data_IF_346961869298
#
_entry.id   IF_346961869298
#
_cell.length_a   1.000
_cell.length_b   1.000
_cell.length_c   1.000
_cell.angle_alpha   90.00
_cell.angle_beta   90.00
_cell.angle_gamma   90.00
#
_symmetry.space_group_name_H-M   'P 1'
#
loop_
_entity.id
_entity.type
_entity.pdbx_description
1 polymer ?
#
# COMPACT_ATOMS: atom_id res chain seq x y z
N UNK A 1 -40.28 -6.67 42.56
CA UNK A 1 -39.30 -7.41 41.96
C UNK A 1 -39.53 -8.06 41.21
N UNK A 2 -40.88 -8.62 40.80
CA UNK A 2 -41.10 -9.77 39.57
C UNK A 2 -41.30 -9.33 38.00
N UNK A 3 -41.61 -8.02 37.46
CA UNK A 3 -41.88 -7.17 36.25
C UNK A 3 -39.90 -7.01 35.55
N UNK A 4 -39.02 -6.97 35.75
CA UNK A 4 -37.84 -6.74 35.53
C UNK A 4 -37.47 -7.71 34.74
N UNK A 5 -37.60 -9.10 35.65
CA UNK A 5 -36.84 -10.32 35.55
C UNK A 5 -37.46 -10.99 34.53
N UNK A 6 -39.05 -10.82 33.64
CA UNK A 6 -39.51 -11.32 32.75
C UNK A 6 -39.21 -10.41 31.57
N UNK A 7 -39.26 -9.37 31.70
CA UNK A 7 -38.95 -8.50 30.74
C UNK A 7 -37.66 -8.79 30.46
N UNK A 8 -36.46 -9.12 30.96
CA UNK A 8 -35.14 -9.04 30.45
C UNK A 8 -35.23 -11.10 29.55
N UNK A 9 -35.97 -11.63 30.57
CA UNK A 9 -35.72 -12.81 29.80
C UNK A 9 -36.64 -12.89 28.45
N UNK A 10 -37.33 -11.78 28.32
CA UNK A 10 -38.71 -12.02 27.09
C UNK A 10 -37.38 -11.15 26.42
N UNK A 11 -36.48 -10.45 26.44
CA UNK A 11 -35.42 -9.58 25.25
C UNK A 11 -34.62 -11.01 25.04
N UNK A 12 -33.90 -11.30 25.83
CA UNK A 12 -32.87 -12.61 25.71
C UNK A 12 -33.49 -13.56 24.65
N UNK A 13 -34.66 -13.90 25.22
CA UNK A 13 -35.46 -15.28 24.14
C UNK A 13 -35.30 -14.82 23.03
N UNK A 14 -36.14 -13.50 22.69
CA UNK A 14 -36.07 -13.07 21.22
C UNK A 14 -34.73 -12.35 20.82
N UNK A 15 -33.61 -12.31 21.14
CA UNK A 15 -32.69 -12.09 20.92
C UNK A 15 -31.94 -13.95 20.53
N UNK A 16 -32.06 -14.68 21.29
CA UNK A 16 -31.72 -16.26 20.92
C UNK A 16 -32.29 -16.45 19.73
N UNK A 17 -33.43 -16.41 19.46
CA UNK A 17 -34.76 -16.93 18.30
C UNK A 17 -33.66 -15.99 17.38
N UNK A 18 -33.58 -15.02 17.25
CA UNK A 18 -32.88 -13.77 16.17
C UNK A 18 -31.52 -14.74 15.79
N UNK A 19 -30.80 -14.73 16.34
CA UNK A 19 -29.76 -15.34 16.54
C UNK A 19 -29.92 -16.87 15.52
N UNK A 20 -31.20 -17.81 16.28
CA UNK A 20 -31.01 -18.90 15.58
C UNK A 20 -32.32 -18.64 14.35
N UNK A 21 -32.22 -17.53 13.79
CA UNK A 21 -33.33 -18.10 12.44
C UNK A 21 -31.79 -16.92 11.98
N UNK A 22 -30.94 -16.94 12.49
CA UNK A 22 -30.12 -16.34 11.26
C UNK A 22 -28.99 -17.34 10.92
N UNK A 23 -29.03 -18.15 11.86
CA UNK A 23 -28.03 -19.58 11.61
C UNK A 23 -28.05 -20.32 11.09
N UNK A 24 -29.95 -20.58 11.35
CA UNK A 24 -30.82 -21.14 10.40
C UNK A 24 -30.74 -20.99 9.24
N UNK A 25 -30.56 -19.36 8.43
CA UNK A 25 -30.79 -18.63 7.29
C UNK A 25 -29.54 -19.26 6.73
N UNK A 26 -28.55 -19.14 7.71
CA UNK A 26 -26.51 -19.32 7.06
C UNK A 26 -26.84 -21.01 6.57
N UNK A 27 -27.56 -21.93 7.98
CA UNK A 27 -27.27 -23.19 7.05
C UNK A 27 -28.26 -23.49 6.00
N UNK A 28 -29.28 -22.84 5.96
CA UNK A 28 -30.16 -22.98 4.68
C UNK A 28 -29.66 -22.72 3.75
N UNK A 29 -28.47 -22.03 3.04
CA UNK A 29 -27.89 -21.46 1.97
C UNK A 29 -28.91 -19.94 1.77
N UNK A 30 -29.77 -19.67 2.21
CA UNK A 30 -30.53 -18.18 2.08
C UNK A 30 -29.76 -17.18 2.17
N UNK A 31 -28.53 -16.94 2.60
CA UNK A 31 -27.45 -15.62 2.67
C UNK A 31 -26.70 -16.52 0.79
N UNK A 32 -26.73 -15.56 0.25
CA UNK A 32 -26.39 -15.48 -1.15
C UNK A 32 -24.85 -15.47 -0.91
N UNK A 33 -24.16 -16.39 -1.55
CA UNK A 33 -22.63 -17.36 -0.89
C UNK A 33 -21.72 -15.38 -1.26
N UNK A 34 -22.70 -15.05 -2.67
CA UNK A 34 -21.76 -13.58 -2.70
C UNK A 34 -22.06 -12.28 -1.98
N UNK A 35 -23.09 -12.80 -0.82
CA UNK A 35 -23.05 -11.69 -0.35
C UNK A 35 -22.03 -11.86 0.81
N UNK A 36 -22.07 -13.43 1.41
CA UNK A 36 -21.01 -13.59 2.66
C UNK A 36 -19.76 -13.42 1.78
N UNK A 37 -19.48 -13.21 0.48
CA UNK A 37 -17.96 -13.23 0.21
C UNK A 37 -17.83 -11.95 0.00
N UNK A 38 -18.88 -10.69 -0.74
CA UNK A 38 -19.07 -9.49 -0.62
C UNK A 38 -18.49 -8.88 0.35
N UNK A 39 -19.53 -8.91 1.84
CA UNK A 39 -19.03 -9.41 3.19
C UNK A 39 -17.92 -8.96 3.39
N UNK A 40 -17.14 -10.41 3.43
CA UNK A 40 -16.01 -10.92 3.62
C UNK A 40 -14.94 -9.81 3.03
N UNK A 41 -14.96 -9.37 1.79
CA UNK A 41 -14.21 -8.63 1.34
C UNK A 41 -14.30 -7.39 1.80
N UNK A 42 -15.59 -6.69 1.92
CA UNK A 42 -15.85 -5.14 2.49
C UNK A 42 -15.26 -5.24 3.69
N UNK A 43 -15.08 -6.34 4.85
CA UNK A 43 -14.58 -6.05 5.92
C UNK A 43 -13.40 -6.47 6.24
N UNK A 44 -12.30 -7.17 5.02
CA UNK A 44 -10.89 -7.27 4.78
C UNK A 44 -10.92 -5.72 4.76
N UNK A 45 -11.47 -5.28 3.02
CA UNK A 45 -10.89 -4.11 3.16
C UNK A 45 -11.47 -3.07 3.52
N UNK A 46 -12.02 -2.82 4.55
CA UNK A 46 -12.60 -1.96 5.75
C UNK A 46 -11.59 -1.59 6.60
N UNK A 47 -10.95 -2.94 7.31
CA UNK A 47 -10.40 -3.23 8.41
C UNK A 47 -8.70 -2.95 7.75
N UNK A 48 -8.52 -2.94 6.63
CA UNK A 48 -7.39 -2.58 6.12
C UNK A 48 -7.21 -1.17 5.54
N UNK A 49 -8.19 -0.64 4.91
CA UNK A 49 -8.21 1.04 5.10
C UNK A 49 -8.35 1.57 6.38
N UNK A 50 -8.94 1.25 7.21
CA UNK A 50 -9.07 1.76 8.50
C UNK A 50 -7.89 1.97 8.78
N UNK A 51 -6.55 0.28 8.79
CA UNK A 51 -5.35 0.66 9.59
C UNK A 51 -4.75 1.57 8.57
N UNK A 52 -4.48 1.52 7.67
CA UNK A 52 -4.25 2.49 6.45
C UNK A 52 -4.43 3.86 6.62
N UNK A 53 -5.93 4.40 6.90
CA UNK A 53 -5.95 5.71 6.70
C UNK A 53 -5.43 6.00 8.80
N UNK A 54 -5.81 5.19 9.63
CA UNK A 54 -5.56 5.76 10.69
C UNK A 54 -3.78 5.94 10.74
N UNK A 55 -2.95 4.58 10.11
CA UNK A 55 -1.77 5.09 10.22
C UNK A 55 -1.22 6.49 9.36
N UNK A 56 -1.88 6.37 8.02
CA UNK A 56 -1.33 8.19 7.23
C UNK A 56 -1.91 9.44 7.57
N UNK A 57 -3.09 9.31 8.61
CA UNK A 57 -3.76 10.04 8.58
C UNK A 57 -4.38 10.09 10.10
N UNK A 58 -3.33 11.12 10.94
CA UNK A 58 -3.53 10.67 12.23
C UNK A 58 -4.67 11.96 12.78
N UNK A 59 -5.27 12.81 12.09
CA UNK A 59 -6.41 13.49 12.26
C UNK A 59 -7.50 12.36 12.45
N UNK A 60 -7.32 11.87 12.02
CA UNK A 60 -8.47 10.26 11.77
C UNK A 60 -8.34 9.47 13.02
N UNK A 61 -7.30 9.46 13.71
CA UNK A 61 -7.18 8.46 14.93
C UNK A 61 -8.82 8.98 15.76
N UNK A 62 -8.97 10.30 16.27
CA UNK A 62 -9.83 10.78 17.20
C UNK A 62 -11.16 10.88 16.60
N UNK A 63 -11.62 10.53 15.80
CA UNK A 63 -12.92 9.94 15.32
C UNK A 63 -13.40 8.88 16.07
N UNK A 64 -14.73 9.54 16.71
CA UNK A 64 -15.29 7.92 17.48
C UNK A 64 -15.50 7.02 17.04
N UNK A 65 -15.74 6.11 16.09
CA UNK A 65 -15.65 4.83 15.70
C UNK A 65 -14.08 4.34 15.49
N UNK A 66 -13.34 5.02 15.34
CA UNK A 66 -11.99 4.32 15.70
C UNK A 66 -11.35 4.13 16.87
N UNK A 67 -11.89 5.15 18.04
CA UNK A 67 -11.44 4.88 19.24
C UNK A 67 -12.21 3.92 19.91
N UNK A 68 -13.53 3.43 19.68
CA UNK A 68 -14.30 2.23 19.97
C UNK A 68 -13.61 1.15 19.11
N UNK A 69 -12.99 0.89 17.77
CA UNK A 69 -12.17 -0.05 17.59
C UNK A 69 -11.10 -0.35 17.93
N UNK A 70 -10.25 0.30 18.53
CA UNK A 70 -9.08 0.57 19.31
C UNK A 70 -9.44 0.18 20.78
N UNK A 71 -10.33 0.40 21.75
CA UNK A 71 -10.74 -0.14 22.40
C UNK A 71 -11.09 -1.46 22.94
N UNK A 72 -11.60 -2.01 21.90
CA UNK A 72 -12.02 -3.45 21.04
C UNK A 72 -10.71 -4.25 21.19
N UNK A 73 -9.86 -3.72 20.05
CA UNK A 73 -8.38 -4.39 19.75
C UNK A 73 -7.63 -4.51 21.06
N UNK A 74 -7.95 -3.40 22.03
CA UNK A 74 -7.05 -3.56 22.93
C UNK A 74 -7.33 -4.59 24.40
N UNK A 75 -9.35 -4.90 24.34
CA UNK A 75 -9.73 -5.76 25.37
C UNK A 75 -9.18 -6.99 24.98
N UNK A 76 -9.40 -7.58 23.18
CA UNK A 76 -8.94 -8.83 22.63
C UNK A 76 -6.90 -9.04 22.91
N UNK A 77 -6.62 -8.04 22.77
CA UNK A 77 -5.24 -8.16 23.32
C UNK A 77 -4.91 -8.19 24.84
N UNK A 78 -5.80 -8.28 25.27
CA UNK A 78 -5.90 -8.06 27.02
C UNK A 78 -5.88 -9.76 27.49
N UNK A 79 -6.27 -10.46 26.47
CA UNK A 79 -6.49 -11.72 26.89
C UNK A 79 -5.08 -12.42 26.21
N UNK A 80 -4.07 -11.48 25.20
CA UNK A 80 -2.84 -12.58 25.16
C UNK A 80 -2.34 -12.70 26.51
N UNK A 81 -0.99 -13.64 26.79
CA UNK A 81 -0.06 -13.79 27.46
C UNK A 81 0.74 -12.66 27.45
N UNK A 82 1.39 -12.11 28.38
CA UNK A 82 1.74 -10.81 28.28
C UNK A 82 3.25 -11.43 27.54
N UNK A 83 3.99 -12.16 28.27
CA UNK A 83 5.46 -12.72 27.52
C UNK A 83 4.85 -13.10 25.54
N UNK A 84 3.89 -13.92 25.49
CA UNK A 84 3.69 -13.61 23.72
C UNK A 84 2.92 -12.05 23.22
N UNK A 85 2.76 -11.20 23.79
CA UNK A 85 2.68 -9.45 23.71
C UNK A 85 4.00 -9.00 23.32
N UNK A 86 4.59 -9.27 24.37
CA UNK A 86 6.44 -8.86 24.06
C UNK A 86 7.00 -9.34 23.31
N UNK A 87 6.92 -11.03 22.90
CA UNK A 87 7.97 -11.73 21.89
C UNK A 87 7.25 -11.05 20.89
N UNK A 88 5.83 -10.82 20.80
CA UNK A 88 5.27 -10.06 18.89
C UNK A 88 5.68 -9.14 19.11
N UNK A 89 5.81 -8.14 20.02
CA UNK A 89 6.20 -6.36 19.91
C UNK A 89 7.43 -6.88 19.24
N UNK A 90 8.39 -7.82 19.76
CA UNK A 90 10.02 -7.57 19.69
C UNK A 90 10.29 -8.00 18.06
N UNK A 91 8.76 -8.81 17.71
CA UNK A 91 9.32 -9.73 16.11
C UNK A 91 8.80 -8.35 15.60
N UNK A 92 7.91 -7.85 16.11
CA UNK A 92 7.08 -6.56 15.25
C UNK A 92 8.37 -5.50 14.53
N UNK A 93 9.10 -5.14 15.96
CA UNK A 93 10.33 -3.85 16.00
C UNK A 93 11.40 -4.81 15.18
N UNK A 94 11.50 -5.81 15.50
CA UNK A 94 12.90 -6.31 14.09
C UNK A 94 12.20 -6.62 13.15
N UNK A 95 10.78 -6.81 12.46
CA UNK A 95 10.67 -6.92 11.40
C UNK A 95 10.65 -5.43 10.73
N UNK A 96 10.00 -4.62 10.95
CA UNK A 96 9.43 -2.99 10.81
C UNK A 96 10.30 -2.26 11.06
N UNK A 97 11.32 -2.23 12.06
CA UNK A 97 12.18 -1.09 12.57
C UNK A 97 13.46 -1.41 13.02
N UNK A 98 13.86 -2.61 11.97
CA UNK A 98 15.33 -3.21 12.04
C UNK A 98 15.68 -3.40 10.35
N UNK A 99 17.09 -3.73 10.55
CA UNK A 99 17.13 -3.89 8.80
C UNK A 99 17.19 -5.43 8.57
N UNK A 100 16.58 -5.80 8.07
CA UNK A 100 16.51 -7.20 7.81
C UNK A 100 15.68 -7.56 5.85
N UNK A 101 15.85 -8.54 5.59
CA UNK A 101 15.67 -9.18 4.09
C UNK A 101 13.92 -9.54 4.08
N UNK A 102 13.72 -9.70 5.03
CA UNK A 102 11.87 -10.24 5.37
C UNK A 102 11.32 -9.71 3.64
N UNK A 103 11.03 -8.27 4.05
CA UNK A 103 10.15 -8.32 2.72
C UNK A 103 10.62 -8.10 1.74
N UNK A 104 11.96 -8.17 1.58
CA UNK A 104 11.96 -8.40 -0.20
C UNK A 104 11.74 -9.49 -0.35
N UNK A 105 12.01 -10.68 0.25
CA UNK A 105 11.81 -11.97 -0.43
C UNK A 105 10.32 -12.07 -0.28
N UNK A 106 9.84 -11.50 0.78
CA UNK A 106 8.31 -11.49 0.80
C UNK A 106 7.62 -10.78 -0.45
N UNK A 107 8.11 -9.75 -1.03
CA UNK A 107 8.34 -9.06 -2.05
C UNK A 107 8.46 -10.13 -3.58
N UNK A 108 9.78 -10.77 -3.51
CA UNK A 108 9.74 -11.67 -4.41
C UNK A 108 9.34 -12.64 -4.65
N UNK A 109 8.58 -13.20 -3.64
CA UNK A 109 7.81 -14.49 -3.76
C UNK A 109 6.06 -13.95 -3.78
N UNK A 110 5.94 -13.10 -3.65
CA UNK A 110 4.20 -12.60 -4.02
C UNK A 110 4.53 -12.40 -6.06
N UNK A 111 5.34 -11.54 -5.87
CA UNK A 111 5.40 -11.04 -7.21
C UNK A 111 5.79 -12.00 -8.35
N UNK A 112 6.19 -13.15 -7.93
CA UNK A 112 6.62 -14.13 -8.91
C UNK A 112 5.39 -15.40 -8.99
N UNK A 113 4.89 -16.05 -7.64
CA UNK A 113 3.52 -16.56 -7.56
C UNK A 113 2.87 -16.08 -8.35
N UNK A 114 2.26 -14.75 -7.91
CA UNK A 114 1.16 -13.89 -8.21
C UNK A 114 1.29 -13.79 -9.99
N UNK A 115 2.68 -14.20 -10.87
CA UNK A 115 2.85 -13.92 -12.37
C UNK A 115 2.87 -15.39 -12.74
N UNK A 116 2.85 -16.19 -11.88
CA UNK A 116 2.77 -17.57 -11.96
C UNK A 116 1.50 -18.09 -12.37
N UNK A 117 0.65 -17.65 -11.45
CA UNK A 117 -0.78 -17.86 -11.71
C UNK A 117 -1.94 -17.15 -12.55
N UNK A 118 -0.78 -16.22 -12.80
CA UNK A 118 -1.33 -15.57 -14.49
C UNK A 118 -1.00 -16.41 -15.42
N UNK A 119 0.61 -16.95 -15.45
CA UNK A 119 0.73 -17.32 -16.83
C UNK A 119 0.64 -18.83 -16.94
N UNK A 120 -0.06 -19.29 -15.68
CA UNK A 120 -0.19 -21.09 -15.80
C UNK A 120 -1.92 -21.06 -15.99
N UNK A 121 -2.69 -20.13 -15.02
CA UNK A 121 -4.01 -20.53 -15.38
C UNK A 121 -4.53 -19.33 -15.91
N UNK A 122 -4.20 -18.08 -16.50
CA UNK A 122 -4.72 -17.27 -17.37
C UNK A 122 -5.05 -17.45 -18.87
N UNK A 123 -3.09 -17.29 -18.83
CA UNK A 123 -2.88 -17.24 -20.28
C UNK A 123 -3.01 -18.20 -21.27
N UNK A 124 -3.43 -19.71 -20.97
CA UNK A 124 -3.81 -20.72 -21.61
C UNK A 124 -5.12 -20.53 -22.08
N UNK A 125 -5.89 -19.65 -20.99
CA UNK A 125 -7.39 -19.68 -21.71
C UNK A 125 -7.44 -18.34 -22.98
N UNK A 126 -6.51 -17.67 -22.95
CA UNK A 126 -6.59 -16.83 -24.10
C UNK A 126 -5.69 -16.88 -24.84
N UNK A 127 -4.50 -18.37 -25.15
CA UNK A 127 -4.16 -18.70 -26.22
C UNK A 127 -4.65 -19.54 -26.81
N UNK A 128 -5.36 -20.20 -26.78
CA UNK A 128 -6.71 -20.76 -27.64
C UNK A 128 -7.48 -20.28 -28.31
N UNK A 129 -7.44 -18.81 -28.01
CA UNK A 129 -8.75 -18.08 -28.85
C UNK A 129 -8.14 -17.31 -30.15
N UNK A 130 -6.32 -17.74 -30.33
CA UNK A 130 -6.20 -16.93 -31.54
C UNK A 130 -6.50 -15.57 -31.35
N UNK A 131 -6.31 -14.66 -30.53
CA UNK A 131 -6.72 -13.50 -30.31
C UNK A 131 -5.04 -12.80 -30.58
N UNK A 132 -4.59 -11.48 -31.44
CA UNK A 132 -3.91 -10.96 -31.75
C UNK A 132 -3.33 -10.21 -30.84
N UNK A 133 -3.67 -10.53 -29.30
CA UNK A 133 -3.41 -9.63 -28.05
C UNK A 133 -1.88 -10.64 -27.73
N UNK A 134 -0.95 -10.93 -28.15
CA UNK A 134 0.25 -11.14 -27.54
C UNK A 134 0.36 -10.78 -26.12
N UNK A 135 -0.19 -11.62 -25.34
CA UNK A 135 -0.11 -10.96 -23.55
C UNK A 135 1.36 -11.17 -22.82
N UNK A 136 1.87 -12.32 -23.36
CA UNK A 136 2.94 -13.25 -22.89
C UNK A 136 4.12 -12.23 -22.82
N UNK A 137 4.60 -11.95 -24.01
CA UNK A 137 5.44 -10.75 -24.06
C UNK A 137 5.55 -9.83 -23.27
N UNK A 138 4.82 -9.01 -22.95
CA UNK A 138 4.24 -7.78 -21.94
C UNK A 138 4.25 -7.96 -20.58
N UNK A 139 3.37 -9.32 -20.33
CA UNK A 139 3.57 -9.99 -18.95
C UNK A 139 5.36 -10.27 -18.46
N UNK A 140 6.47 -10.78 -19.28
CA UNK A 140 6.93 -11.06 -18.57
C UNK A 140 8.28 -9.94 -18.60
N UNK A 141 7.96 -9.01 -19.81
CA UNK A 141 8.92 -7.41 -20.10
C UNK A 141 8.59 -6.57 -18.84
N UNK A 142 6.96 -6.45 -18.37
CA UNK A 142 6.82 -6.20 -17.22
C UNK A 142 6.86 -6.14 -15.83
N UNK A 143 7.24 -7.53 -15.78
CA UNK A 143 7.84 -8.33 -14.36
C UNK A 143 9.36 -8.21 -14.46
N UNK A 144 10.12 -7.90 -15.91
CA UNK A 144 11.63 -7.94 -15.55
C UNK A 144 11.92 -6.32 -15.82
N UNK A 145 11.26 -5.31 -16.05
CA UNK A 145 11.50 -3.81 -15.80
C UNK A 145 11.28 -3.65 -14.15
N UNK A 146 9.93 -4.25 -14.06
CA UNK A 146 10.14 -4.39 -12.29
C UNK A 146 10.83 -4.61 -11.60
N UNK A 147 11.24 -6.32 -11.42
CA UNK A 147 11.99 -6.88 -11.06
C UNK A 147 13.73 -6.03 -11.16
N UNK A 148 13.67 -5.33 -11.73
CA UNK A 148 15.08 -4.04 -12.14
C UNK A 148 14.54 -3.33 -11.51
N UNK A 149 13.70 -2.23 -11.28
CA UNK A 149 13.40 -1.07 -10.71
C UNK A 149 13.37 -1.62 -8.82
N UNK A 150 12.96 -2.77 -8.63
CA UNK A 150 12.82 -2.84 -7.28
C UNK A 150 14.63 -2.80 -6.96
N UNK A 151 15.10 -3.86 -8.05
CA UNK A 151 16.71 -4.01 -7.38
C UNK A 151 17.53 -2.48 -7.68
N UNK A 152 17.40 -1.94 -7.99
CA UNK A 152 17.67 -0.46 -7.97
C UNK A 152 17.45 -0.20 -7.14
N UNK A 153 15.96 0.00 -6.45
CA UNK A 153 15.55 0.76 -4.98
C UNK A 153 16.38 0.32 -3.68
N UNK A 154 16.97 -1.13 -3.73
CA UNK A 154 17.21 -1.91 -2.90
C UNK A 154 18.95 -1.80 -2.48
N UNK A 155 19.87 -1.47 -4.01
CA UNK A 155 20.78 -1.38 -3.98
C UNK A 155 21.37 0.07 -4.32
N UNK A 156 20.28 1.13 -4.64
CA UNK A 156 20.71 2.31 -5.13
C UNK A 156 21.19 3.23 -3.99
N UNK A 157 22.21 4.54 -4.15
CA UNK A 157 22.91 4.88 -3.28
C UNK A 157 21.43 5.90 -3.00
N UNK A 158 21.11 6.28 -1.94
CA UNK A 158 19.94 7.26 -1.22
C UNK A 158 20.66 8.53 -1.29
N UNK A 159 21.76 8.83 -1.37
CA UNK A 159 22.10 9.89 -1.16
C UNK A 159 23.06 9.92 0.20
N UNK A 160 23.37 8.86 1.28
CA UNK A 160 24.65 8.86 1.78
C UNK A 160 25.71 10.26 1.91
N UNK A 161 25.24 10.67 3.46
CA UNK A 161 26.30 11.74 3.55
C UNK A 161 27.19 11.00 4.36
N UNK A 162 28.65 11.91 4.23
CA UNK A 162 29.42 11.52 4.88
C UNK A 162 30.52 12.51 5.12
N UNK A 163 31.58 12.34 6.29
CA UNK A 163 32.22 13.86 6.72
C UNK A 163 32.87 14.41 5.90
N UNK A 164 33.42 13.41 4.55
CA UNK A 164 33.87 14.05 3.37
C UNK A 164 32.58 14.69 2.39
N UNK A 165 31.88 14.58 2.47
CA UNK A 165 30.81 15.31 1.90
C UNK A 165 29.66 16.10 1.88
N UNK A 166 29.56 16.09 3.33
CA UNK A 166 28.60 17.00 4.24
C UNK A 166 28.73 18.39 3.81
N UNK A 167 30.05 18.83 3.35
CA UNK A 167 30.39 20.01 3.17
C UNK A 167 29.76 20.51 2.18
N UNK A 168 30.07 19.79 0.88
CA UNK A 168 29.41 20.03 -0.46
C UNK A 168 28.10 19.51 -0.37
N UNK A 169 27.32 19.01 0.42
CA UNK A 169 25.62 18.89 0.47
C UNK A 169 24.98 20.14 1.29
N UNK A 170 25.36 20.74 2.43
CA UNK A 170 25.27 21.63 2.87
C UNK A 170 24.42 22.94 2.11
N UNK A 171 25.68 22.98 0.70
CA UNK A 171 25.27 24.34 -0.13
C UNK A 171 24.45 23.53 -1.04
N UNK A 172 23.54 22.34 -1.21
CA UNK A 172 22.36 22.03 -2.05
C UNK A 172 21.09 23.17 -1.92
N UNK A 173 20.94 22.71 -0.68
CA UNK A 173 19.43 23.40 -0.20
C UNK A 173 19.66 24.47 1.03
N UNK A 174 18.94 25.26 0.65
CA UNK A 174 19.02 26.31 1.86
C UNK A 174 18.17 26.07 2.96
N UNK A 175 18.89 26.69 3.99
CA UNK A 175 18.10 25.93 5.73
C UNK A 175 16.77 27.37 5.69
N UNK A 176 15.61 26.56 6.09
CA UNK A 176 14.56 27.83 6.98
C UNK A 176 14.47 27.91 8.19
N UNK A 177 15.37 27.66 8.70
CA UNK A 177 16.08 27.93 10.30
C UNK A 177 14.35 27.47 11.02
N UNK A 178 13.56 26.85 10.51
CA UNK A 178 12.54 26.29 11.13
C UNK A 178 12.73 24.55 11.41
N UNK A 179 12.30 24.26 10.36
CA UNK A 179 12.58 22.34 10.14
C UNK A 179 14.33 22.12 10.02
N UNK A 180 14.76 22.94 9.54
CA UNK A 180 16.47 22.86 9.13
C UNK A 180 17.32 23.96 9.49
N UNK A 181 18.17 23.72 10.72
CA UNK A 181 19.13 24.86 10.93
C UNK A 181 20.58 24.55 10.94
N UNK A 182 21.06 26.01 10.26
CA UNK A 182 22.47 25.77 9.98
C UNK A 182 23.56 25.15 10.84
N UNK A 183 23.17 25.41 12.35
CA UNK A 183 24.22 24.42 13.15
C UNK A 183 24.05 23.18 14.05
N UNK A 184 22.94 22.47 13.14
CA UNK A 184 22.43 20.62 13.95
C UNK A 184 23.37 20.06 13.24
N UNK A 185 24.06 19.64 14.65
CA UNK A 185 24.95 18.41 14.31
C UNK A 185 23.96 16.71 14.34
N UNK A 186 24.18 15.93 13.13
CA UNK A 186 24.28 14.24 14.56
C UNK A 186 24.80 13.74 14.99
N UNK A 187 24.36 13.30 16.33
CA UNK A 187 25.22 13.00 17.22
C UNK A 187 25.94 11.74 16.68
N UNK A 188 25.29 10.92 16.23
CA UNK A 188 25.56 9.47 15.94
C UNK A 188 26.62 9.85 14.91
N UNK A 189 26.72 10.26 13.72
CA UNK A 189 27.86 10.60 12.44
C UNK A 189 28.69 12.11 12.55
N UNK A 190 28.78 12.40 13.87
CA UNK A 190 29.18 13.62 14.17
C UNK A 190 29.74 14.68 13.23
N UNK A 191 28.74 15.05 12.49
CA UNK A 191 29.03 16.16 11.71
C UNK A 191 27.71 17.07 11.27
N UNK A 192 27.67 18.20 10.94
CA UNK A 192 26.88 19.39 10.65
C UNK A 192 26.06 18.69 9.59
N UNK A 193 24.45 18.02 10.16
CA UNK A 193 23.72 17.95 8.83
C UNK A 193 23.39 18.86 7.67
N UNK A 194 23.03 18.77 6.66
CA UNK A 194 22.89 20.19 5.41
C UNK A 194 21.22 19.51 5.74
N UNK A 195 20.79 20.65 5.21
CA UNK A 195 19.10 21.07 4.78
C UNK A 195 18.37 19.62 4.34
N UNK A 196 17.73 19.52 4.75
CA UNK A 196 16.75 18.07 4.09
C UNK A 196 17.29 16.67 4.28
N UNK A 197 18.52 16.68 5.18
CA UNK A 197 19.37 15.23 5.46
C UNK A 197 18.54 14.89 6.90
N UNK A 198 18.76 13.82 7.02
CA UNK A 198 17.91 12.63 8.41
C UNK A 198 18.79 11.71 8.33
N UNK A 199 19.27 11.20 10.12
CA UNK A 199 19.90 10.35 10.27
C UNK A 199 19.02 8.89 10.49
N UNK A 200 19.25 7.81 9.53
CA UNK A 200 17.85 6.75 9.96
C UNK A 200 18.29 5.88 10.74
N UNK A 201 18.09 5.82 11.69
CA UNK A 201 18.61 4.63 12.41
C UNK A 201 18.85 3.26 12.36
N UNK A 202 17.35 2.94 11.47
CA UNK A 202 17.73 1.62 10.50
C UNK A 202 19.41 1.25 9.89
N UNK A 203 19.04 2.21 8.75
CA UNK A 203 20.50 1.99 7.71
C UNK A 203 22.02 2.30 8.09
N UNK A 204 21.87 3.07 9.79
CA UNK A 204 22.50 3.55 10.49
C UNK A 204 23.69 4.61 9.55
N UNK A 205 22.59 5.53 8.69
CA UNK A 205 23.32 6.90 7.85
C UNK A 205 22.90 7.72 8.23
N UNK A 206 23.30 9.46 7.41
CA UNK A 206 22.84 10.23 6.91
C UNK A 206 22.56 10.22 5.63
N UNK A 207 21.18 10.78 5.60
CA UNK A 207 20.86 10.22 3.65
C UNK A 207 20.29 11.87 3.55
N UNK A 208 20.79 12.22 2.53
CA UNK A 208 20.38 13.42 2.03
C UNK A 208 19.17 14.04 1.07
N UNK A 209 18.22 14.54 1.29
CA UNK A 209 16.67 14.68 0.95
C UNK A 209 16.18 13.68 1.63
N UNK A 210 15.97 13.38 2.78
CA UNK A 210 15.71 11.92 3.49
C UNK A 210 14.09 11.75 3.30
N UNK A 211 13.65 10.77 2.47
CA UNK A 211 12.17 10.83 2.25
C UNK A 211 11.32 9.42 3.47
N UNK A 212 12.24 8.74 3.47
CA UNK A 212 11.79 7.31 4.66
C UNK A 212 12.38 6.31 4.54
N UNK A 213 12.87 5.75 5.55
CA UNK A 213 12.82 4.01 5.18
C UNK A 213 12.02 3.05 4.67
N UNK A 214 12.61 2.56 4.00
CA UNK A 214 11.30 1.87 3.62
C UNK A 214 11.81 0.01 3.47
N UNK A 215 10.74 -0.51 4.57
CA UNK A 215 10.82 -2.47 4.77
C UNK A 215 11.14 -2.87 3.75
N UNK A 216 10.34 -2.83 2.41
CA UNK A 216 10.27 -3.39 1.21
C UNK A 216 12.02 -3.49 0.38
N UNK A 217 12.53 -2.14 0.00
CA UNK A 217 13.42 -2.14 -0.52
C UNK A 217 14.89 -2.72 0.55
N UNK A 218 14.24 -2.43 1.82
CA UNK A 218 16.03 -2.86 3.17
C UNK A 218 17.00 -1.09 2.75
N UNK A 219 15.97 -0.93 2.16
CA UNK A 219 16.60 0.96 2.47
C UNK A 219 16.14 2.35 2.47
N UNK A 220 17.02 2.86 2.59
CA UNK A 220 16.48 4.26 2.51
C UNK A 220 16.16 5.47 1.34
N UNK A 221 15.11 5.65 1.55
CA UNK A 221 14.34 6.99 0.29
C UNK A 221 14.83 8.21 0.48
N UNK A 222 15.52 8.57 -0.30
CA UNK A 222 16.50 9.71 -0.52
C UNK A 222 16.61 10.72 -2.33
N UNK A 223 17.45 11.53 -1.93
CA UNK A 223 17.69 12.46 -3.38
C UNK A 223 18.41 11.82 -4.39
N UNK A 224 19.17 10.45 -4.63
CA UNK A 224 19.24 9.87 -5.83
C UNK A 224 18.87 8.96 -5.95
N UNK A 225 17.71 8.17 -4.87
CA UNK A 225 17.12 7.25 -5.86
C UNK A 225 15.29 7.06 -5.82
N UNK A 226 15.13 8.23 -5.07
CA UNK A 226 13.62 8.15 -5.11
C UNK A 226 12.90 8.52 -6.47
N UNK A 227 13.47 8.88 -7.44
CA UNK A 227 12.93 8.81 -8.47
C UNK A 227 12.70 6.92 -9.29
N UNK A 228 13.78 6.50 -8.92
CA UNK A 228 13.65 4.82 -9.26
C UNK A 228 12.39 4.34 -8.00
N UNK A 229 12.41 4.97 -7.10
CA UNK A 229 11.26 4.34 -6.00
C UNK A 229 9.95 4.62 -7.02
N UNK A 230 9.22 6.08 -7.59
CA UNK A 230 7.94 6.54 -7.78
C UNK A 230 8.19 5.15 -9.25
N UNK A 231 8.99 5.28 -9.53
CA UNK A 231 8.93 4.28 -11.41
C UNK A 231 8.45 2.98 -11.26
N UNK A 232 9.46 2.26 -9.58
CA UNK A 232 8.89 1.03 -9.20
C UNK A 232 7.43 0.89 -9.09
N UNK A 233 7.00 2.07 -8.07
CA UNK A 233 5.34 2.44 -8.10
C UNK A 233 4.77 2.30 -9.09
N UNK A 234 5.19 2.91 -10.26
CA UNK A 234 4.31 2.83 -11.35
C UNK A 234 4.59 1.43 -12.69
N UNK A 235 5.65 0.77 -11.90
CA UNK A 235 5.46 -0.64 -13.02
C UNK A 235 4.77 -1.80 -12.01
N UNK A 236 4.80 -1.81 -10.70
CA UNK A 236 3.61 -2.33 -9.57
C UNK A 236 2.16 -1.96 -10.47
N UNK A 237 2.00 -0.61 -10.36
CA UNK A 237 0.52 -0.21 -11.15
C UNK A 237 0.42 -1.30 -12.90
N UNK A 238 1.57 -0.41 -13.53
CA UNK A 238 1.49 -1.01 -15.27
C UNK A 238 0.94 -2.67 -15.33
N UNK A 239 1.55 -3.69 -14.10
CA UNK A 239 1.58 -4.82 -14.12
C UNK A 239 0.21 -4.98 -13.58
N UNK A 240 -0.16 -4.83 -12.36
CA UNK A 240 -1.59 -4.70 -11.88
C UNK A 240 -2.73 -4.47 -13.20
N UNK A 241 -2.63 -3.48 -13.33
CA UNK A 241 -3.34 -2.93 -14.43
C UNK A 241 -3.64 -4.46 -15.94
N UNK A 242 -2.05 -4.36 -16.30
CA UNK A 242 -2.04 -5.60 -17.31
C UNK A 242 -2.58 -7.29 -17.04
N UNK A 243 -2.87 -7.55 -15.51
CA UNK A 243 -3.27 -8.40 -14.77
C UNK A 243 -4.83 -8.50 -14.83
N UNK A 244 -5.01 -6.98 -14.31
CA UNK A 244 -6.97 -6.87 -14.46
C UNK A 244 -7.66 -6.98 -16.00
N UNK A 245 -6.63 -6.55 -17.10
CA UNK A 245 -7.04 -6.66 -18.33
C UNK A 245 -7.18 -8.36 -18.89
N UNK A 246 -6.48 -8.93 -18.72
CA UNK A 246 -5.70 -10.65 -18.76
C UNK A 246 -7.05 -10.88 -18.13
N UNK A 247 -7.07 -10.60 -16.68
CA UNK A 247 -8.17 -11.44 -16.13
C UNK A 247 -9.94 -11.28 -16.77
N UNK A 248 -9.80 -10.01 -17.16
CA UNK A 248 -11.16 -9.40 -17.46
C UNK A 248 -11.25 -10.37 -18.94
N UNK A 249 -10.47 -10.40 -20.05
CA UNK A 249 -10.31 -11.26 -21.08
C UNK A 249 -10.53 -12.61 -21.01
N UNK A 250 -9.89 -13.26 -19.66
CA UNK A 250 -10.33 -14.84 -19.47
C UNK A 250 -11.27 -14.55 -18.79
N UNK A 251 -12.15 -13.92 -17.92
CA UNK A 251 -13.64 -14.11 -17.71
C UNK A 251 -14.55 -14.28 -18.72
N UNK A 252 -14.39 -13.20 -19.60
CA UNK A 252 -15.29 -12.77 -20.98
C UNK A 252 -15.52 -14.21 -21.41
N UNK A 253 -13.60 -14.62 -22.19
CA UNK A 253 -13.70 -15.72 -22.91
C UNK A 253 -14.25 -17.15 -22.34
N UNK A 254 -14.37 -17.58 -20.57
CA UNK A 254 -14.71 -18.10 -20.20
C UNK A 254 -16.46 -18.38 -20.00
N UNK A 255 -16.88 -17.16 -20.04
CA UNK A 255 -18.39 -16.66 -20.48
C UNK A 255 -18.94 -17.19 -21.50
N UNK A 256 -18.08 -16.89 -22.51
CA UNK A 256 -18.60 -17.05 -23.80
C UNK A 256 -18.31 -18.93 -24.45
N UNK A 257 -17.25 -18.82 -24.20
CA UNK A 257 -17.32 -20.03 -24.55
C UNK A 257 -18.03 -21.24 -24.16
N UNK A 258 -18.05 -21.19 -23.04
CA UNK A 258 -19.12 -22.26 -22.38
C UNK A 258 -20.76 -21.49 -22.21
N UNK A 259 -21.38 -20.08 -23.27
CA UNK A 259 -22.30 -20.04 -23.29
C UNK A 259 -23.32 -19.48 -22.06
N UNK A 260 -22.44 -18.92 -21.18
CA UNK A 260 -22.70 -19.12 -19.79
C UNK A 260 -24.36 -18.21 -20.01
N UNK A 261 -24.51 -17.00 -20.30
CA UNK A 261 -25.43 -16.21 -20.80
C UNK A 261 -26.30 -16.75 -21.39
N UNK A 262 -26.56 -17.72 -22.16
CA UNK A 262 -27.74 -18.54 -22.64
C UNK A 262 -27.82 -19.87 -22.23
N UNK A 263 -26.87 -20.22 -20.65
CA UNK A 263 -27.64 -21.23 -19.98
C UNK A 263 -28.96 -21.30 -19.14
N UNK A 264 -29.43 -21.85 -18.78
CA UNK A 264 -30.63 -21.71 -17.78
C UNK A 264 -29.97 -22.47 -16.24
N UNK A 265 -30.48 -22.02 -15.16
CA UNK A 265 -30.77 -23.15 -13.97
C UNK A 265 -31.45 -23.27 -13.78
N UNK A 266 -32.10 -24.16 -12.50
CA UNK A 266 -32.63 -24.88 -11.52
C UNK A 266 -33.06 -23.96 -10.59
N UNK A 267 -34.03 -23.05 -10.19
CA UNK A 267 -34.29 -22.74 -8.69
C UNK A 267 -34.93 -24.24 -8.30
N UNK A 268 -34.97 -23.43 -6.64
CA UNK A 268 -35.44 -24.51 -5.09
C UNK A 268 -36.25 -25.03 -5.78
N UNK A 269 -37.60 -25.36 -6.70
CA UNK A 269 -38.71 -25.56 -6.78
C UNK A 269 -38.89 -26.24 -8.45
N UNK A 270 -37.07 -26.61 -8.84
CA UNK A 270 -36.97 -27.73 -9.83
C UNK A 270 -37.04 -26.58 -11.32
N UNK A 271 -37.48 -25.43 -11.12
CA UNK A 271 -38.08 -24.22 -12.59
C UNK A 271 -36.92 -24.41 -13.33
N UNK A 272 -36.86 -24.19 -14.66
CA UNK A 272 -35.85 -23.75 -15.35
C UNK A 272 -36.05 -21.94 -15.32
N UNK A 273 -34.89 -21.33 -15.34
CA UNK A 273 -34.91 -19.74 -14.80
C UNK A 273 -34.00 -19.43 -16.29
N UNK A 274 -33.95 -18.07 -16.64
CA UNK A 274 -32.75 -17.74 -17.59
C UNK A 274 -31.66 -17.26 -16.54
N UNK A 275 -30.46 -17.62 -17.42
CA UNK A 275 -29.14 -16.97 -16.19
C UNK A 275 -29.36 -15.32 -15.97
N UNK A 276 -29.51 -15.10 -14.58
CA UNK A 276 -29.42 -13.81 -14.25
C UNK A 276 -28.02 -13.45 -13.75
N UNK A 277 -27.19 -12.24 -13.88
CA UNK A 277 -26.31 -11.61 -13.48
C UNK A 277 -25.61 -12.07 -11.96
N UNK A 278 -26.43 -12.07 -11.18
CA UNK A 278 -26.11 -12.61 -9.37
C UNK A 278 -26.12 -14.06 -9.71
N UNK A 279 -26.32 -14.58 -10.51
CA UNK A 279 -26.48 -16.54 -11.00
C UNK A 279 -24.79 -16.50 -11.66
N UNK A 280 -24.78 -15.57 -12.67
CA UNK A 280 -23.62 -15.70 -13.32
C UNK A 280 -22.25 -15.64 -12.64
N UNK A 281 -22.57 -14.56 -11.89
CA UNK A 281 -21.28 -13.78 -10.96
C UNK A 281 -21.53 -15.46 -9.80
N UNK A 282 -22.31 -15.88 -9.39
CA UNK A 282 -21.98 -17.28 -8.23
C UNK A 282 -21.30 -18.19 -8.92
N UNK A 283 -21.71 -18.56 -10.57
CA UNK A 283 -21.53 -19.69 -11.20
C UNK A 283 -19.70 -19.27 -11.20
N UNK A 284 -19.15 -18.10 -11.82
CA UNK A 284 -17.74 -17.62 -11.88
C UNK A 284 -17.37 -17.95 -10.71
N UNK A 285 -17.59 -17.59 -9.31
CA UNK A 285 -16.87 -17.78 -8.18
C UNK A 285 -16.76 -19.33 -7.82
N UNK A 286 -17.62 -20.32 -7.96
CA UNK A 286 -17.99 -21.66 -7.76
C UNK A 286 -16.98 -22.16 -9.16
N UNK A 287 -17.19 -22.06 -10.10
CA UNK A 287 -16.27 -23.08 -11.34
C UNK A 287 -15.18 -22.29 -11.47
N UNK A 288 -14.57 -20.69 -11.64
CA UNK A 288 -13.46 -20.24 -11.36
C UNK A 288 -13.17 -19.64 -10.49
N UNK A 289 -13.11 -19.95 -8.98
CA UNK A 289 -12.42 -19.17 -7.52
C UNK A 289 -11.58 -18.37 -8.20
N UNK A 290 -10.08 -19.15 -8.03
CA UNK A 290 -8.98 -18.83 -8.49
C UNK A 290 -8.69 -17.09 -9.09
N UNK A 291 -9.76 -17.39 -10.51
CA UNK A 291 -9.89 -15.90 -11.61
C UNK A 291 -10.49 -15.09 -11.01
N UNK A 292 -11.61 -15.28 -10.21
CA UNK A 292 -12.40 -14.46 -9.81
C UNK A 292 -11.84 -13.75 -8.57
N UNK A 293 -11.17 -14.48 -7.75
CA UNK A 293 -9.78 -14.07 -6.52
C UNK A 293 -8.83 -13.02 -6.62
N UNK A 294 -8.06 -13.64 -8.22
CA UNK A 294 -7.27 -13.05 -8.28
C UNK A 294 -7.92 -11.52 -9.43
N UNK A 295 -8.97 -11.49 -10.06
CA UNK A 295 -9.39 -10.39 -10.23
C UNK A 295 -9.41 -9.32 -9.35
N UNK A 296 -10.36 -9.76 -8.56
CA UNK A 296 -10.39 -8.73 -7.39
C UNK A 296 -9.43 -8.26 -6.74
N UNK A 297 -8.37 -9.30 -6.37
CA UNK A 297 -7.10 -8.70 -5.16
C UNK A 297 -6.22 -7.76 -6.56
N UNK A 298 -6.34 -8.21 -7.82
CA UNK A 298 -5.54 -6.97 -8.77
C UNK A 298 -6.09 -5.97 -8.77
N UNK A 299 -7.22 -5.74 -8.82
CA UNK A 299 -8.15 -4.86 -8.78
C UNK A 299 -8.08 -3.63 -7.35
N UNK A 300 -7.72 -4.37 -6.11
CA UNK A 300 -7.65 -3.31 -4.96
C UNK A 300 -6.23 -3.32 -4.57
N UNK A 301 -5.78 -4.39 -5.41
CA UNK A 301 -3.98 -3.96 -5.39
C UNK A 301 -3.87 -2.36 -6.51
N UNK A 302 -4.58 -2.65 -7.65
CA UNK A 302 -4.26 -1.26 -8.51
C UNK A 302 -4.47 0.12 -7.91
N UNK A 303 -5.89 -0.37 -7.26
CA UNK A 303 -6.29 1.31 -6.76
C UNK A 303 -5.68 1.47 -5.66
N UNK A 304 -5.13 0.46 -4.36
CA UNK A 304 -4.07 0.92 -3.85
C UNK A 304 -2.57 1.35 -4.19
N UNK A 305 -2.12 0.77 -4.88
CA UNK A 305 -0.69 1.18 -5.60
C UNK A 305 -0.80 2.52 -6.43
N UNK A 306 -1.86 2.64 -7.01
CA UNK A 306 -1.83 4.05 -7.18
C UNK A 306 -2.24 5.19 -6.56
N UNK A 307 -3.40 4.93 -5.85
CA UNK A 307 -2.96 6.31 -4.77
C UNK A 307 -2.09 6.39 -4.09
N UNK A 308 -0.86 5.14 -3.66
CA UNK A 308 0.38 5.57 -2.83
C UNK A 308 1.41 6.39 -4.22
N UNK A 309 1.40 5.87 -5.49
CA UNK A 309 1.77 6.58 -6.70
C UNK A 309 1.57 8.09 -6.60
N UNK A 310 0.24 8.04 -6.65
CA UNK A 310 -0.40 9.54 -6.53
C UNK A 310 0.60 10.78 -5.48
N UNK A 311 0.42 10.14 -4.06
CA UNK A 311 1.06 10.69 -2.79
C UNK A 311 2.39 10.85 -3.40
N UNK A 312 2.90 10.09 -3.84
CA UNK A 312 4.38 10.67 -4.00
C UNK A 312 4.68 11.26 -5.03
N UNK A 313 3.66 11.49 -6.24
CA UNK A 313 4.08 12.27 -7.65
C UNK A 313 3.41 13.64 -6.15
N UNK A 314 2.61 13.30 -5.74
CA UNK A 314 1.93 15.06 -5.14
C UNK A 314 3.36 15.24 -4.30
N UNK A 315 3.96 14.61 -3.49
CA UNK A 315 5.07 15.22 -2.84
C UNK A 315 6.23 16.12 -3.86
N UNK A 316 6.04 15.01 -5.13
CA UNK A 316 7.01 15.33 -5.92
C UNK A 316 6.52 17.07 -6.60
N UNK A 317 5.66 17.26 -6.99
CA UNK A 317 4.67 18.32 -7.49
C UNK A 317 4.71 19.70 -6.41
N UNK A 318 5.39 19.49 -5.88
CA UNK A 318 5.18 20.53 -4.47
C UNK A 318 6.75 20.25 -3.43
N UNK A 319 7.49 19.53 -4.23
CA UNK A 319 8.97 19.15 -3.45
C UNK A 319 8.93 18.98 -1.90
N UNK A 320 8.28 18.24 -1.88
CA UNK A 320 8.06 18.04 -0.01
C UNK A 320 8.53 16.48 0.03
N UNK A 321 9.37 15.84 0.56
CA UNK A 321 9.27 14.92 1.40
C UNK A 321 8.20 14.35 2.57
N UNK A 322 7.99 13.06 2.36
CA UNK A 322 7.08 12.13 3.26
C UNK A 322 7.64 12.89 4.91
N UNK A 323 8.83 12.78 5.11
CA UNK A 323 9.51 13.30 6.53
C UNK A 323 9.37 14.82 6.97
N UNK A 324 9.32 15.45 5.57
CA UNK A 324 9.15 17.33 5.56
C UNK A 324 7.46 17.17 6.50
N UNK A 325 6.57 16.65 5.37
CA UNK A 325 4.99 16.43 6.12
C UNK A 325 4.67 15.95 7.28
N UNK A 326 5.71 15.01 7.91
CA UNK A 326 5.56 14.60 8.93
C UNK A 326 6.08 15.54 9.95
N UNK A 327 6.95 15.97 10.06
CA UNK A 327 7.69 17.23 10.89
C UNK A 327 6.40 18.11 10.87
N UNK A 328 6.05 18.89 10.02
CA UNK A 328 4.77 19.73 9.45
C UNK A 328 3.73 19.57 10.44
N UNK A 329 3.55 17.93 10.31
CA UNK A 329 2.19 17.68 11.07
C UNK A 329 2.20 17.88 12.65
N UNK A 330 3.50 17.33 13.04
CA UNK A 330 3.62 17.18 14.32
C UNK A 330 3.86 18.92 14.48
N UNK A 331 4.35 19.25 14.29
CA UNK A 331 4.51 21.12 14.68
C UNK A 331 2.92 21.61 14.65
N UNK A 332 2.20 21.67 13.65
CA UNK A 332 0.62 21.60 13.84
C UNK A 332 0.16 21.38 14.70
N UNK A 333 0.18 20.33 15.56
CA UNK A 333 -0.71 19.84 16.82
C UNK A 333 0.33 20.35 17.60
N UNK A 334 1.35 20.42 17.48
CA UNK A 334 1.87 21.66 19.32
C UNK A 334 1.28 22.70 18.99
N UNK A 335 0.99 23.10 17.90
CA UNK A 335 -0.05 24.83 17.68
C UNK A 335 1.53 25.54 17.48
N UNK A 336 2.61 25.58 16.64
CA UNK A 336 3.99 25.90 15.93
C UNK A 336 3.08 26.48 14.60
N UNK A 337 3.76 27.60 14.16
CA UNK A 337 3.29 28.28 12.83
C UNK A 337 4.33 27.69 12.39
N UNK A 338 3.63 27.03 10.96
CA UNK A 338 4.51 26.06 9.67
C UNK A 338 5.16 27.09 9.02
N UNK A 339 6.38 26.76 8.51
CA UNK A 339 7.33 27.60 7.76
C UNK A 339 6.73 27.15 6.00
N UNK A 340 6.53 28.66 5.30
CA UNK A 340 6.54 28.59 4.15
C UNK A 340 7.55 27.58 3.28
N UNK A 341 6.81 26.85 2.26
CA UNK A 341 7.59 26.15 1.28
C UNK A 341 8.77 26.42 0.46
N UNK A 342 9.57 26.88 1.08
CA UNK A 342 10.95 27.53 0.45
C UNK A 342 11.21 26.89 -0.80
N UNK A 343 11.57 25.90 -0.66
CA UNK A 343 11.83 24.64 -1.94
C UNK A 343 10.85 23.93 -3.23
N UNK A 344 9.63 24.68 -2.75
CA UNK A 344 8.96 24.70 -3.86
C UNK A 344 9.00 25.93 -5.17
N UNK A 345 9.29 24.98 -6.80
CA UNK A 345 9.74 26.35 -7.94
C UNK A 345 8.60 26.50 -8.56
N UNK A 346 7.68 25.16 -8.09
CA UNK A 346 6.33 24.94 -9.60
C UNK A 346 7.04 23.57 -10.07
N UNK A 347 5.81 23.11 -10.68
CA UNK A 347 5.30 21.96 -10.53
C UNK A 347 6.74 21.36 -11.96
N UNK A 348 6.68 22.17 -12.80
CA UNK A 348 7.98 21.22 -13.80
C UNK A 348 9.06 21.72 -13.25
N UNK A 349 9.32 22.41 -12.83
CA UNK A 349 11.18 22.68 -12.09
C UNK A 349 11.01 21.71 -10.86
N UNK A 350 9.91 21.28 -9.97
CA UNK A 350 10.25 20.47 -9.12
C UNK A 350 10.23 18.89 -10.09
N UNK A 351 9.53 18.75 -10.69
CA UNK A 351 9.55 17.30 -11.27
C UNK A 351 10.76 17.40 -12.19
N UNK A 352 11.19 18.32 -12.89
CA UNK A 352 12.89 17.96 -13.39
C UNK A 352 13.96 17.82 -12.55
N UNK A 353 13.42 18.31 -11.42
CA UNK A 353 14.89 18.49 -9.86
C UNK A 353 14.82 17.04 -9.52
N UNK A 354 13.82 15.87 -9.38
CA UNK A 354 13.52 14.85 -8.98
C UNK A 354 13.91 13.59 -9.95
N UNK A 355 13.88 14.21 -11.09
CA UNK A 355 14.18 13.33 -12.56
C UNK A 355 15.50 13.38 -12.76
N UNK A 356 15.97 14.49 -12.66
CA UNK A 356 17.64 15.48 -12.61
C UNK A 356 18.07 15.18 -11.28
N UNK A 357 18.34 15.05 -10.41
CA UNK A 357 19.11 15.21 -9.12
C UNK A 357 20.76 16.42 -9.49
N UNK A 358 21.07 15.38 -10.02
CA UNK A 358 22.57 15.58 -10.42
C UNK A 358 23.01 16.97 -10.65
N UNK A 359 22.10 17.24 -12.23
CA UNK A 359 21.65 18.65 -12.51
C UNK A 359 21.52 19.98 -11.86
N UNK A 360 20.89 19.78 -10.62
CA UNK A 360 20.75 20.14 -9.16
C UNK A 360 21.84 20.62 -8.22
N UNK A 361 22.45 19.71 -8.30
CA UNK A 361 23.58 19.59 -6.80
C UNK A 361 24.86 20.69 -7.80
N UNK A 362 24.93 20.66 -9.23
CA UNK A 362 26.24 20.95 -10.01
C UNK A 362 25.61 22.31 -10.09
N UNK A 363 24.38 22.92 -10.28
CA UNK A 363 23.64 24.12 -10.23
C UNK A 363 23.95 25.03 -8.69
N UNK A 364 23.59 24.11 -7.79
CA UNK A 364 24.10 24.79 -7.02
C UNK A 364 25.04 25.41 -6.37
N UNK A 365 26.22 24.21 -6.76
CA UNK A 365 27.93 24.61 -6.63
C UNK A 365 28.26 25.60 -7.13
N UNK A 366 28.04 26.02 -8.62
CA UNK A 366 28.58 26.63 -9.04
C UNK A 366 28.01 28.24 -9.00
N UNK A 367 26.70 28.46 -8.58
CA UNK A 367 26.09 29.45 -7.39
C UNK A 367 27.21 29.40 -6.60
N UNK A 368 27.35 28.94 -5.59
CA UNK A 368 27.59 28.84 -4.51
C UNK A 368 29.59 29.37 -5.02
N UNK A 369 29.85 29.14 -5.53
CA UNK A 369 31.43 29.23 -6.68
C UNK A 369 31.33 30.56 -6.74
N UNK A 370 30.32 31.49 -7.39
CA UNK A 370 30.43 32.38 -8.00
C UNK A 370 29.88 33.85 -6.88
N UNK A 371 29.32 33.07 -5.88
CA UNK A 371 29.28 34.18 -4.73
C UNK A 371 30.77 34.14 -3.27
N UNK A 372 31.96 33.40 -4.00
CA UNK A 372 33.06 33.83 -3.30
C UNK A 372 33.81 34.57 -4.53
#
# INVERSE_FOLDING_TARGET
>A
MCTTAVYMKDDIQNKLESISKLTKSILQGKMDFLFIAGLYVLLWMAAFLFYFATSFFPALSDLWPVTHLQRGFDLITSCIPRSWRRRSFEIYVRIFHERNHFFQWMYLVLVTAGHSVVMLDTWPLLAHEGTHTDHLLPTIAFLAVNLTLFAVCCYGNPGRITAKNALKYSKVFPYDEVLYQRRKNCSTCCFVKPARSKHCAVTDECVMKFDHFCAWTNNSIGLFNHRFFVFFLVSICIMCCHGVVMATHSLQHVINFNHLWKAKYLNSEGQSQPMTFQVLMQTLFMKYPFLVFMAVALVTLTVMMAGFTAYHVFLIATNQTTNERYKKHRMKRSGHVLPANIYDKGIVKNLLHALFPHRGIEAAQKKYNKTL
#
